data_IF_944865768123
#
_entry.id   IF_944865768123
#
_cell.length_a   1.000
_cell.length_b   1.000
_cell.length_c   1.000
_cell.angle_alpha   90.00
_cell.angle_beta   90.00
_cell.angle_gamma   90.00
#
_symmetry.space_group_name_H-M   'P 1'
#
loop_
_entity.id
_entity.type
_entity.pdbx_description
1 polymer ?
#
# COMPACT_ATOMS: atom_id res chain seq x y z
N UNK A 1 -18.18 18.19 -9.33
CA UNK A 1 -16.87 18.31 -9.74
C UNK A 1 -16.72 19.30 -10.60
N UNK A 2 -15.89 20.13 -9.86
CA UNK A 2 -15.42 21.91 -10.88
C UNK A 2 -14.84 21.07 -12.55
N UNK A 3 -15.50 21.95 -12.67
CA UNK A 3 -14.39 21.93 -14.72
C UNK A 3 -12.75 22.87 -14.32
N UNK A 4 -12.20 22.72 -15.49
CA UNK A 4 -10.70 22.82 -15.90
C UNK A 4 -10.45 25.13 -15.43
N UNK A 5 -11.96 25.06 -16.41
CA UNK A 5 -11.56 26.94 -16.35
C UNK A 5 -12.41 27.07 -14.53
N UNK A 6 -13.24 26.47 -14.00
CA UNK A 6 -13.89 27.05 -12.48
C UNK A 6 -12.42 27.02 -11.43
N UNK A 7 -11.69 26.33 -12.09
CA UNK A 7 -10.22 25.48 -11.20
C UNK A 7 -9.38 26.87 -11.32
N UNK A 8 -9.16 27.34 -13.05
CA UNK A 8 -8.65 28.50 -12.79
C UNK A 8 -9.02 29.70 -11.83
N UNK A 9 -10.38 30.05 -11.99
CA UNK A 9 -11.34 31.05 -11.67
C UNK A 9 -10.70 30.33 -9.99
N UNK A 10 -11.07 29.37 -9.25
CA UNK A 10 -10.30 29.51 -7.91
C UNK A 10 -8.92 30.22 -8.08
N UNK A 11 -8.56 29.81 -8.76
CA UNK A 11 -6.77 30.16 -8.56
C UNK A 11 -7.01 32.12 -9.02
N UNK A 12 -7.49 32.65 -10.10
CA UNK A 12 -7.42 33.87 -9.81
C UNK A 12 -7.79 34.80 -8.71
N UNK A 13 -8.78 34.19 -7.92
CA UNK A 13 -9.79 34.59 -7.04
C UNK A 13 -8.99 34.64 -5.47
N UNK A 14 -7.72 33.57 -5.63
CA UNK A 14 -6.41 33.55 -4.97
C UNK A 14 -6.88 32.55 -3.51
N UNK A 15 -8.27 31.54 -3.87
CA UNK A 15 -8.92 30.50 -2.81
C UNK A 15 -8.05 29.33 -3.10
N UNK A 16 -6.57 29.33 -3.42
CA UNK A 16 -5.82 28.40 -3.54
C UNK A 16 -5.70 27.30 -2.64
N UNK A 17 -6.07 26.89 -1.64
CA UNK A 17 -6.67 25.96 -1.13
C UNK A 17 -7.64 24.83 -1.29
N UNK A 18 -8.91 26.09 -2.03
CA UNK A 18 -9.84 25.02 -2.63
C UNK A 18 -9.35 24.69 -3.68
N UNK A 19 -8.74 25.75 -4.67
CA UNK A 19 -8.19 24.95 -6.24
C UNK A 19 -7.40 23.73 -6.11
N UNK A 20 -6.44 24.15 -4.83
CA UNK A 20 -5.61 22.52 -5.16
C UNK A 20 -6.36 21.31 -4.63
N UNK A 21 -7.39 21.83 -3.67
CA UNK A 21 -8.60 19.92 -3.22
C UNK A 21 -9.33 19.55 -4.83
N UNK A 22 -9.59 20.31 -4.78
CA UNK A 22 -10.74 20.77 -6.56
C UNK A 22 -9.61 19.97 -7.96
N UNK A 23 -8.75 20.76 -8.25
CA UNK A 23 -7.43 20.31 -8.74
C UNK A 23 -7.30 18.48 -8.58
N UNK A 24 -7.47 18.06 -7.61
CA UNK A 24 -6.72 16.97 -7.05
C UNK A 24 -7.77 16.12 -7.44
N UNK A 25 -8.93 16.44 -6.81
CA UNK A 25 -10.49 15.64 -7.16
C UNK A 25 -10.44 15.72 -8.87
N UNK A 26 -10.17 16.40 -9.55
CA UNK A 26 -10.35 16.30 -10.83
C UNK A 26 -9.42 15.54 -11.37
N UNK A 27 -7.63 15.80 -10.77
CA UNK A 27 -6.52 14.29 -11.28
C UNK A 27 -6.58 12.87 -10.87
N UNK A 28 -7.59 12.82 -9.95
CA UNK A 28 -8.11 11.67 -9.18
C UNK A 28 -9.49 11.18 -10.16
N UNK A 29 -10.11 11.87 -10.54
CA UNK A 29 -11.24 11.72 -11.82
C UNK A 29 -10.86 11.69 -13.48
N UNK A 30 -9.52 11.98 -13.36
CA UNK A 30 -8.92 12.24 -14.67
C UNK A 30 -7.99 11.11 -14.63
N UNK A 31 -7.65 10.30 -13.87
CA UNK A 31 -6.57 9.84 -13.79
C UNK A 31 -4.90 9.61 -14.26
N UNK A 32 -5.06 11.12 -13.83
CA UNK A 32 -3.37 11.48 -14.40
C UNK A 32 -2.83 11.17 -13.12
N UNK A 33 -1.80 10.52 -12.92
CA UNK A 33 -0.56 9.98 -11.77
C UNK A 33 0.67 10.87 -11.53
N UNK A 34 0.75 11.56 -13.13
CA UNK A 34 1.70 12.18 -12.73
C UNK A 34 1.56 13.79 -12.05
N UNK A 35 0.31 14.38 -12.73
CA UNK A 35 -0.43 15.73 -12.34
C UNK A 35 -0.79 15.49 -10.96
N UNK A 36 -1.06 14.05 -10.67
CA UNK A 36 -1.64 14.22 -9.06
C UNK A 36 -0.68 13.96 -8.09
N UNK A 37 0.06 13.42 -8.26
CA UNK A 37 1.80 13.60 -7.60
C UNK A 37 2.08 14.83 -7.21
N UNK A 38 2.14 15.61 -7.85
CA UNK A 38 2.37 16.84 -8.35
C UNK A 38 1.76 17.97 -7.31
N UNK A 39 0.16 18.16 -7.67
CA UNK A 39 -0.72 18.72 -7.11
C UNK A 39 -0.83 17.96 -5.42
N UNK A 40 -0.53 16.15 -5.19
CA UNK A 40 -0.34 15.97 -3.72
C UNK A 40 0.83 17.06 -2.72
N UNK A 41 2.02 17.23 -3.88
CA UNK A 41 3.08 17.65 -3.23
C UNK A 41 2.78 19.31 -3.02
N UNK A 42 2.19 20.00 -3.70
CA UNK A 42 1.90 21.17 -3.54
C UNK A 42 0.92 21.52 -2.32
N UNK A 43 -0.44 20.42 -2.40
CA UNK A 43 -1.31 20.37 -1.14
C UNK A 43 -0.04 20.62 0.42
N UNK A 44 0.41 19.72 -0.12
CA UNK A 44 1.68 19.85 1.20
C UNK A 44 2.39 21.06 1.90
N UNK A 45 2.97 21.32 0.27
CA UNK A 45 3.67 22.33 0.69
C UNK A 45 2.79 23.87 0.67
N UNK A 46 1.92 23.80 0.05
CA UNK A 46 0.67 25.29 0.80
C UNK A 46 0.29 25.03 2.09
N UNK A 47 -0.35 23.85 3.01
CA UNK A 47 -0.37 23.54 4.40
C UNK A 47 0.62 23.95 5.35
N UNK A 48 2.10 23.48 4.88
CA UNK A 48 3.52 23.74 5.49
C UNK A 48 3.57 25.45 5.28
N UNK A 49 3.35 25.88 4.35
CA UNK A 49 3.30 27.37 4.10
C UNK A 49 2.88 28.41 4.81
N UNK A 50 1.35 27.36 4.94
CA UNK A 50 0.25 28.43 5.69
C UNK A 50 0.44 28.43 7.10
N UNK A 51 1.00 27.13 7.92
CA UNK A 51 1.48 26.79 9.09
C UNK A 51 3.00 28.15 9.32
N UNK A 52 3.71 27.74 8.60
CA UNK A 52 4.84 29.03 9.08
C UNK A 52 4.11 30.36 9.02
N UNK A 53 3.16 30.97 8.03
CA UNK A 53 2.76 31.98 8.24
C UNK A 53 2.18 32.15 9.35
N UNK A 54 1.49 31.43 9.39
CA UNK A 54 0.55 31.41 11.33
C UNK A 54 1.32 31.72 12.52
N UNK A 55 2.27 30.51 12.08
CA UNK A 55 3.28 31.08 13.59
C UNK A 55 4.03 31.95 13.59
N UNK A 56 4.34 32.51 12.63
CA UNK A 56 5.20 33.96 12.23
C UNK A 56 6.75 33.56 12.01
N UNK A 57 6.56 32.05 11.69
CA UNK A 57 8.26 31.39 11.76
C UNK A 57 8.85 31.84 9.95
N UNK A 58 8.14 33.22 9.43
CA UNK A 58 8.03 33.63 7.92
C UNK A 58 8.00 34.95 8.24
N UNK A 59 8.61 36.05 7.06
CA UNK A 59 8.20 37.45 6.62
C UNK A 59 7.57 36.94 5.65
N UNK A 60 6.59 38.35 5.54
CA UNK A 60 5.87 38.62 4.34
C UNK A 60 6.31 38.87 3.17
N UNK A 61 7.96 39.15 3.03
CA UNK A 61 8.21 39.00 1.58
C UNK A 61 8.25 37.73 1.33
N UNK A 62 9.10 36.58 1.98
CA UNK A 62 9.15 35.13 2.11
C UNK A 62 7.44 34.71 1.71
N UNK A 63 6.78 35.03 2.25
CA UNK A 63 5.40 34.33 2.00
C UNK A 63 4.96 34.97 0.96
N UNK A 64 4.96 36.00 0.19
CA UNK A 64 4.89 36.80 -1.31
C UNK A 64 5.36 35.72 -1.98
N UNK A 65 6.41 35.79 -1.86
CA UNK A 65 7.12 34.72 -3.14
C UNK A 65 7.18 33.88 -3.21
N UNK A 66 7.08 32.70 -2.00
CA UNK A 66 6.56 31.09 -1.81
C UNK A 66 5.12 31.16 -2.06
N UNK A 67 4.41 32.39 -2.15
CA UNK A 67 2.89 32.33 -2.89
C UNK A 67 2.74 31.88 -3.74
N UNK A 68 3.26 33.37 -4.55
CA UNK A 68 3.42 33.47 -6.08
C UNK A 68 4.17 32.22 -6.78
N UNK A 69 5.37 31.19 -5.97
CA UNK A 69 5.50 29.90 -6.66
C UNK A 69 4.61 28.95 -6.71
N UNK A 70 3.79 28.58 -5.20
CA UNK A 70 2.99 27.71 -5.63
C UNK A 70 2.13 27.76 -6.47
N UNK A 71 1.28 29.46 -6.56
CA UNK A 71 -0.17 29.68 -7.50
C UNK A 71 0.49 29.25 -8.89
N UNK A 72 2.02 29.64 -9.30
CA UNK A 72 2.44 29.41 -10.41
C UNK A 72 2.59 27.90 -11.00
N UNK A 73 3.35 26.98 -9.88
CA UNK A 73 3.41 25.44 -9.96
C UNK A 73 2.09 25.15 -10.10
N UNK A 74 0.96 25.26 -9.29
CA UNK A 74 -0.50 25.03 -9.37
C UNK A 74 -1.26 25.32 -10.75
N UNK A 75 -1.12 26.24 -11.22
CA UNK A 75 -1.66 26.70 -12.82
C UNK A 75 -1.10 26.03 -13.70
N UNK A 76 0.16 25.66 -13.98
CA UNK A 76 0.72 24.90 -14.57
C UNK A 76 0.67 23.67 -14.55
N UNK A 77 0.22 22.96 -12.89
CA UNK A 77 -0.37 21.72 -13.20
C UNK A 77 -1.93 21.62 -14.10
N UNK A 78 -2.63 22.51 -13.38
CA UNK A 78 -4.13 22.81 -14.07
C UNK A 78 -3.67 22.73 -15.39
N UNK A 79 -3.21 23.02 -15.94
CA UNK A 79 -2.73 23.19 -17.71
C UNK A 79 -2.42 21.22 -18.13
N UNK A 80 -1.87 20.89 -17.23
CA UNK A 80 -1.78 19.92 -17.68
C UNK A 80 -3.04 18.87 -17.59
N UNK A 81 -3.73 19.21 -16.82
CA UNK A 81 -5.38 17.95 -16.61
C UNK A 81 -5.69 18.40 -18.20
N UNK A 82 -6.31 17.33 -18.58
CA UNK A 82 -7.20 16.83 -19.33
C UNK A 82 -8.73 17.59 -19.36
N UNK A 83 -8.92 18.47 -20.70
CA UNK A 83 -10.19 18.86 -20.89
C UNK A 83 -11.34 18.20 -19.90
N UNK A 84 -11.29 16.65 -20.07
CA UNK A 84 -12.30 16.02 -19.82
C UNK A 84 -12.05 14.28 -19.22
N UNK A 85 -12.31 14.33 -17.67
CA UNK A 85 -11.82 12.97 -17.18
C UNK A 85 -11.92 11.67 -17.51
N UNK A 86 -11.44 11.04 -17.82
CA UNK A 86 -11.49 9.74 -18.33
C UNK A 86 -12.06 8.90 -17.31
N UNK A 87 -13.23 8.48 -17.64
CA UNK A 87 -13.81 7.45 -16.32
C UNK A 87 -12.95 6.33 -16.43
N UNK A 88 -12.56 5.36 -17.12
CA UNK A 88 -11.55 4.30 -17.52
C UNK A 88 -10.76 3.89 -16.40
N UNK A 89 -10.13 5.28 -16.63
CA UNK A 89 -8.67 5.11 -15.29
C UNK A 89 -8.63 5.21 -14.39
N UNK A 90 -9.57 5.59 -13.82
CA UNK A 90 -10.81 5.87 -12.60
C UNK A 90 -10.59 4.14 -11.43
N UNK A 91 -11.04 3.53 -12.83
CA UNK A 91 -11.56 1.75 -12.41
C UNK A 91 -10.61 1.54 -11.54
N UNK A 92 -9.47 1.20 -12.36
CA UNK A 92 -8.36 0.63 -11.85
C UNK A 92 -7.28 0.81 -10.73
N UNK A 93 -7.69 1.78 -10.02
CA UNK A 93 -7.02 2.32 -9.12
C UNK A 93 -7.04 1.79 -7.83
N UNK A 94 -6.41 1.18 -6.88
CA UNK A 94 -6.72 1.12 -5.66
C UNK A 94 -6.22 2.08 -4.44
N UNK A 95 -6.82 2.45 -3.87
CA UNK A 95 -5.75 3.14 -2.78
C UNK A 95 -5.17 2.59 -1.36
N UNK A 96 -3.97 3.15 -1.05
CA UNK A 96 -2.78 2.76 -0.63
C UNK A 96 -3.62 2.14 0.74
N UNK A 97 -4.28 3.01 1.42
CA UNK A 97 -5.63 1.95 2.74
C UNK A 97 -6.00 0.63 2.30
N UNK A 98 -6.64 0.48 1.22
CA UNK A 98 -7.52 -0.31 0.51
C UNK A 98 -6.33 -1.55 0.21
N UNK A 99 -5.16 -1.09 -0.28
CA UNK A 99 -4.34 -1.82 -0.40
C UNK A 99 -3.84 -2.49 0.66
N UNK A 100 -4.00 -2.14 1.69
CA UNK A 100 -3.28 -2.20 3.08
C UNK A 100 -3.61 -3.39 3.81
N UNK A 101 -4.82 -3.73 3.86
CA UNK A 101 -5.88 -4.59 4.14
C UNK A 101 -6.57 -5.51 2.95
N UNK A 102 -5.86 -5.08 1.78
CA UNK A 102 -5.91 -6.44 0.88
C UNK A 102 -4.42 -7.28 1.04
N UNK A 103 -3.27 -6.82 0.87
CA UNK A 103 -2.15 -7.32 1.66
C UNK A 103 -2.63 -8.51 3.19
N UNK A 104 -2.65 -7.93 3.89
CA UNK A 104 -3.20 -8.36 5.05
C UNK A 104 -4.53 -9.45 4.88
N UNK A 105 -5.77 -9.19 4.25
CA UNK A 105 -6.43 -10.42 3.78
C UNK A 105 -5.46 -11.66 3.08
N UNK A 106 -4.92 -11.14 1.61
CA UNK A 106 -4.23 -12.40 1.05
C UNK A 106 -3.33 -12.52 2.16
N UNK A 107 -2.66 -12.37 3.12
CA UNK A 107 -1.50 -13.13 4.15
C UNK A 107 -2.41 -14.37 4.79
N UNK A 108 -2.95 -13.49 5.69
CA UNK A 108 -4.50 -14.62 6.26
C UNK A 108 -4.97 -15.93 5.69
N UNK A 109 -5.07 -15.25 4.22
CA UNK A 109 -5.79 -16.07 3.27
C UNK A 109 -5.10 -17.26 2.92
N UNK A 110 -3.92 -16.63 2.39
CA UNK A 110 -2.73 -17.78 1.85
C UNK A 110 -2.50 -18.66 3.26
N UNK A 111 -1.91 -18.24 4.55
CA UNK A 111 -2.02 -19.11 5.58
C UNK A 111 -2.35 -19.89 5.63
N UNK A 112 -3.99 -19.48 5.78
CA UNK A 112 -5.01 -20.45 6.29
C UNK A 112 -5.53 -21.49 5.16
N UNK A 113 -4.82 -21.22 3.81
CA UNK A 113 -4.76 -22.04 2.89
C UNK A 113 -3.47 -22.93 3.14
N UNK A 114 -3.09 -22.88 3.50
CA UNK A 114 -1.28 -23.61 4.07
C UNK A 114 -1.42 -24.65 5.15
N UNK A 115 -2.08 -24.02 6.19
CA UNK A 115 -2.19 -25.06 7.20
C UNK A 115 -3.48 -25.79 6.98
N UNK A 116 -4.96 -25.74 6.10
CA UNK A 116 -5.74 -26.44 5.91
C UNK A 116 -4.84 -27.20 5.16
N UNK A 117 -4.31 -27.14 4.43
CA UNK A 117 -4.12 -27.83 3.70
C UNK A 117 -2.82 -29.16 4.47
N UNK A 118 -1.98 -28.37 5.27
CA UNK A 118 -1.65 -29.35 5.98
C UNK A 118 -1.79 -30.61 7.11
N UNK A 119 -3.65 -29.42 7.43
CA UNK A 119 -4.60 -30.53 8.41
C UNK A 119 -4.91 -31.70 7.34
N UNK A 120 -5.32 -31.43 6.22
CA UNK A 120 -6.00 -32.50 5.14
C UNK A 120 -5.22 -33.33 4.73
N UNK A 121 -3.93 -32.88 4.60
CA UNK A 121 -3.05 -34.11 4.18
C UNK A 121 -2.48 -34.89 5.55
N UNK A 122 -2.57 -34.10 6.85
CA UNK A 122 -2.20 -34.90 8.35
C UNK A 122 -3.52 -36.23 7.84
N UNK A 123 -4.41 -36.01 8.31
CA UNK A 123 -6.04 -36.60 8.03
C UNK A 123 -5.69 -37.75 7.02
N UNK A 124 -5.12 -37.91 5.80
CA UNK A 124 -4.94 -38.42 4.69
C UNK A 124 -4.22 -39.45 4.70
N UNK A 125 -2.97 -38.67 4.74
CA UNK A 125 -1.52 -39.30 4.02
C UNK A 125 -0.43 -39.63 5.04
N UNK A 126 -1.19 -39.73 6.32
CA UNK A 126 0.09 -40.10 7.05
C UNK A 126 1.39 -39.82 8.03
N UNK A 127 0.77 -38.37 8.04
CA UNK A 127 1.75 -37.40 9.09
C UNK A 127 1.86 -38.11 10.36
N UNK A 128 3.16 -38.01 11.03
CA UNK A 128 3.19 -38.64 11.98
C UNK A 128 3.28 -37.38 12.86
N UNK A 129 2.72 -37.39 14.18
CA UNK A 129 1.95 -36.02 14.88
C UNK A 129 2.61 -35.21 14.73
N UNK A 130 4.27 -36.11 16.02
CA UNK A 130 5.32 -35.20 16.20
C UNK A 130 5.80 -34.61 14.81
N UNK A 131 5.74 -34.98 13.84
CA UNK A 131 6.12 -33.96 12.58
C UNK A 131 4.92 -33.11 12.01
N UNK A 132 3.47 -32.84 12.06
CA UNK A 132 2.91 -32.06 12.26
C UNK A 132 2.49 -31.05 13.12
N UNK A 133 2.90 -31.09 14.47
CA UNK A 133 3.20 -30.20 15.43
C UNK A 133 4.42 -29.69 15.33
N UNK A 134 5.37 -30.15 14.59
CA UNK A 134 6.75 -29.62 14.32
C UNK A 134 6.58 -28.56 12.93
N UNK A 135 5.80 -29.14 12.00
CA UNK A 135 5.42 -28.07 11.16
C UNK A 135 4.37 -26.91 11.25
N UNK A 136 3.48 -26.99 11.79
CA UNK A 136 2.62 -26.13 13.00
C UNK A 136 3.46 -25.20 13.72
N UNK A 137 4.79 -25.80 14.43
CA UNK A 137 5.34 -24.94 15.27
C UNK A 137 6.15 -23.60 14.34
N UNK A 138 6.79 -24.72 13.25
CA UNK A 138 7.40 -23.31 11.96
C UNK A 138 6.53 -22.76 11.32
N UNK A 139 5.63 -22.76 11.32
CA UNK A 139 4.82 -21.54 10.50
C UNK A 139 3.74 -20.31 11.05
N UNK A 140 3.58 -21.45 12.53
CA UNK A 140 3.14 -20.35 13.76
C UNK A 140 3.34 -18.96 14.10
N UNK A 141 4.72 -18.97 14.23
CA UNK A 141 5.67 -17.66 15.12
C UNK A 141 5.61 -16.82 14.05
N UNK A 142 5.92 -17.09 12.42
CA UNK A 142 5.71 -15.97 11.28
C UNK A 142 4.41 -15.69 11.17
N UNK A 143 3.09 -16.48 11.68
CA UNK A 143 2.02 -16.00 10.99
C UNK A 143 1.85 -14.48 12.21
N UNK A 144 2.24 -14.71 13.73
CA UNK A 144 2.08 -13.94 14.61
C UNK A 144 2.66 -13.02 14.36
N UNK A 145 3.84 -12.85 14.41
CA UNK A 145 4.76 -11.92 14.30
C UNK A 145 4.52 -11.03 13.13
N UNK A 146 4.23 -11.50 11.95
CA UNK A 146 3.86 -10.25 10.57
C UNK A 146 2.39 -9.86 10.65
N UNK A 147 1.47 -10.84 10.98
CA UNK A 147 0.30 -10.62 11.88
C UNK A 147 0.44 -9.36 12.58
N UNK A 148 0.82 -9.26 13.59
CA UNK A 148 0.73 -8.48 14.46
C UNK A 148 1.53 -6.96 14.07
N UNK A 149 2.74 -6.68 13.41
CA UNK A 149 3.32 -5.74 12.71
C UNK A 149 1.71 -5.31 11.81
N UNK A 150 1.48 -6.21 10.93
CA UNK A 150 0.89 -5.62 10.01
C UNK A 150 -0.65 -4.84 10.58
N UNK A 151 -1.03 -5.84 11.68
CA UNK A 151 -2.32 -4.93 12.26
C UNK A 151 -2.31 -3.95 13.25
N UNK A 152 -0.85 -3.21 13.87
CA UNK A 152 -0.46 -2.42 14.42
C UNK A 152 -0.63 -1.29 13.38
N UNK A 153 -0.50 -1.59 12.55
CA UNK A 153 0.16 -0.22 11.67
C UNK A 153 -1.45 -0.18 10.77
N UNK A 154 -2.36 -1.15 10.26
CA UNK A 154 -3.94 -1.32 9.81
C UNK A 154 -4.52 -0.10 11.14
N UNK A 155 -3.78 -0.37 12.21
CA UNK A 155 -4.99 0.28 13.48
C UNK A 155 -4.68 1.50 13.73
N UNK A 156 -3.22 2.31 13.27
CA UNK A 156 -2.53 3.12 13.36
C UNK A 156 -3.11 4.22 12.43
N UNK A 157 -3.44 3.28 10.96
CA UNK A 157 -4.10 3.89 9.68
C UNK A 157 -5.66 4.47 9.93
N UNK A 158 -6.34 3.63 10.54
CA UNK A 158 -7.74 3.77 10.81
C UNK A 158 -7.98 5.15 12.16
N UNK A 159 -7.13 5.38 13.27
CA UNK A 159 -7.05 6.70 13.54
C UNK A 159 -7.09 7.73 12.97
N UNK A 160 -5.92 7.74 12.23
CA UNK A 160 -5.11 9.08 11.61
C UNK A 160 -5.43 9.18 10.09
N UNK A 161 -6.91 9.52 10.51
CA UNK A 161 -8.00 9.99 9.17
C UNK A 161 -7.23 10.88 7.99
N UNK A 162 -6.07 11.72 8.34
CA UNK A 162 -5.49 12.49 7.67
C UNK A 162 -4.65 12.30 6.59
N UNK A 163 -4.06 11.00 6.61
CA UNK A 163 -2.93 10.49 5.73
C UNK A 163 -2.96 11.18 4.42
N UNK A 164 -2.06 11.40 3.29
CA UNK A 164 -2.47 11.88 2.15
C UNK A 164 -3.03 10.79 1.25
N UNK A 165 -3.46 10.97 0.14
CA UNK A 165 -4.35 9.68 -0.60
C UNK A 165 -3.35 9.28 -1.96
N UNK A 166 -2.45 8.31 -1.43
CA UNK A 166 -1.44 7.84 -2.58
C UNK A 166 -2.51 6.52 -2.73
N UNK A 167 -1.68 6.19 -4.10
CA UNK A 167 -2.61 5.35 -5.08
C UNK A 167 -1.19 4.12 -5.30
N UNK A 168 -1.71 2.84 -5.33
CA UNK A 168 -0.32 1.96 -5.24
C UNK A 168 -0.91 1.35 -7.03
N UNK A 169 0.93 1.12 -7.55
CA UNK A 169 1.29 1.14 -9.06
C UNK A 169 -0.06 -0.35 -9.62
N UNK A 170 0.00 -0.45 -10.42
CA UNK A 170 -1.42 -2.04 -10.89
C UNK A 170 0.02 -2.67 -11.29
N UNK A 171 1.37 -2.64 -11.44
CA UNK A 171 2.51 -3.52 -11.71
C UNK A 171 2.81 -4.28 -10.42
N UNK A 172 3.07 -3.69 -9.19
CA UNK A 172 3.24 -3.67 -7.78
C UNK A 172 1.97 -4.58 -7.31
N UNK A 173 0.77 -4.25 -7.63
CA UNK A 173 -0.64 -5.15 -6.98
C UNK A 173 -0.53 -6.28 -7.85
N UNK A 174 0.04 -6.73 -8.77
CA UNK A 174 0.25 -7.91 -9.83
C UNK A 174 1.19 -8.76 -9.30
N UNK A 175 2.72 -8.52 -8.50
CA UNK A 175 3.69 -8.63 -7.92
C UNK A 175 3.17 -9.44 -6.62
N UNK A 176 2.34 -8.54 -5.80
CA UNK A 176 1.58 -9.20 -4.93
C UNK A 176 1.05 -10.33 -4.79
N UNK A 177 0.23 -10.13 -5.40
CA UNK A 177 -0.95 -10.94 -6.01
C UNK A 177 0.50 -12.52 -6.38
N UNK A 178 1.05 -12.58 -7.37
CA UNK A 178 2.13 -13.43 -7.96
C UNK A 178 2.52 -14.47 -6.49
N UNK A 179 3.00 -13.16 -5.54
CA UNK A 179 3.93 -13.60 -4.84
C UNK A 179 3.39 -14.55 -3.79
N UNK A 180 2.18 -14.13 -3.34
CA UNK A 180 1.45 -14.90 -2.13
C UNK A 180 0.76 -16.59 -2.97
N UNK A 181 0.51 -16.07 -4.45
CA UNK A 181 0.30 -17.57 -4.91
C UNK A 181 1.07 -18.75 -5.16
N UNK A 182 2.88 -17.86 -5.55
CA UNK A 182 4.11 -18.63 -5.41
C UNK A 182 4.27 -19.05 -4.25
N UNK A 183 3.99 -17.81 -3.21
CA UNK A 183 4.27 -18.99 -1.14
C UNK A 183 3.53 -19.97 -1.26
N UNK A 184 2.03 -20.16 -2.18
CA UNK A 184 1.31 -21.12 -1.20
C UNK A 184 1.65 -22.87 -2.42
N UNK A 185 1.98 -22.34 -3.61
CA UNK A 185 2.17 -23.31 -4.24
C UNK A 185 3.27 -23.75 -3.67
N UNK A 186 5.16 -23.59 -3.32
CA UNK A 186 5.74 -23.63 -2.63
C UNK A 186 5.54 -24.33 -1.45
N UNK A 187 4.57 -23.78 -0.77
CA UNK A 187 4.32 -24.61 0.46
C UNK A 187 3.69 -26.02 0.34
N UNK A 188 2.91 -25.67 -0.66
CA UNK A 188 1.70 -27.09 -0.79
C UNK A 188 2.86 -27.87 -1.55
N UNK A 189 3.64 -27.76 -2.05
CA UNK A 189 4.81 -28.32 -3.14
C UNK A 189 5.20 -29.65 -2.13
N UNK A 190 5.96 -29.24 -0.87
CA UNK A 190 6.98 -29.27 -0.30
C UNK A 190 6.42 -30.36 0.47
N UNK A 191 4.91 -29.91 1.26
CA UNK A 191 3.80 -30.66 1.98
C UNK A 191 3.53 -31.93 0.88
N UNK A 192 3.68 -31.66 0.38
CA UNK A 192 3.26 -33.26 -0.66
C UNK A 192 4.65 -33.95 -0.94
N UNK A 193 5.84 -33.23 -1.44
CA UNK A 193 7.20 -34.13 -1.46
C UNK A 193 7.13 -35.22 -0.11
N UNK A 194 7.09 -34.04 0.73
CA UNK A 194 7.13 -34.84 2.30
C UNK A 194 6.76 -36.23 2.43
N UNK A 195 5.25 -35.52 2.14
CA UNK A 195 4.08 -37.05 2.46
C UNK A 195 4.52 -38.27 1.65
N UNK A 196 5.07 -38.18 0.58
CA UNK A 196 5.06 -38.87 -0.45
C UNK A 196 6.59 -39.87 -0.08
N UNK A 197 7.40 -38.87 1.08
CA UNK A 197 8.72 -39.64 1.31
C UNK A 197 9.79 -39.18 0.66
N UNK A 198 9.71 -38.34 -0.35
CA UNK A 198 10.80 -37.91 -1.15
C UNK A 198 11.47 -36.41 -0.37
N UNK A 199 11.06 -36.10 0.50
CA UNK A 199 11.93 -35.36 1.28
C UNK A 199 11.64 -35.64 2.86
N UNK A 200 12.94 -35.88 3.36
CA UNK A 200 13.52 -35.87 4.70
C UNK A 200 12.87 -35.09 5.64
N UNK A 201 12.17 -35.27 6.72
CA UNK A 201 11.58 -34.43 7.74
C UNK A 201 12.14 -32.98 8.07
N UNK A 202 13.69 -33.19 8.12
CA UNK A 202 14.81 -32.14 8.93
C UNK A 202 14.58 -31.24 7.31
N UNK A 203 15.02 -31.81 6.38
CA UNK A 203 14.97 -31.07 4.78
C UNK A 203 13.68 -30.28 4.73
N UNK A 204 12.90 -30.92 5.33
CA UNK A 204 11.28 -30.00 5.04
C UNK A 204 11.38 -29.07 5.81
N UNK A 205 11.33 -29.30 7.02
CA UNK A 205 11.28 -28.56 8.13
C UNK A 205 12.13 -26.86 7.87
N UNK A 206 13.25 -27.65 7.36
CA UNK A 206 14.07 -26.01 6.75
C UNK A 206 13.79 -25.51 5.58
N UNK A 207 13.32 -25.96 4.65
CA UNK A 207 12.60 -25.52 3.76
C UNK A 207 11.23 -24.70 3.49
N UNK A 208 11.07 -25.15 4.43
CA UNK A 208 9.37 -24.76 5.33
C UNK A 208 9.89 -23.10 5.72
N UNK A 209 10.82 -23.09 6.96
CA UNK A 209 10.97 -22.57 7.51
C UNK A 209 11.86 -20.91 6.38
N UNK A 210 12.76 -21.77 5.40
CA UNK A 210 13.09 -20.20 4.52
C UNK A 210 12.33 -19.95 3.58
N UNK A 211 10.94 -20.70 3.38
CA UNK A 211 9.96 -20.19 2.25
C UNK A 211 9.13 -19.30 3.40
N UNK A 212 8.72 -19.04 4.68
CA UNK A 212 8.45 -18.50 5.81
C UNK A 212 9.02 -16.98 6.41
N UNK A 213 10.79 -17.35 5.97
CA UNK A 213 11.47 -16.31 6.45
C UNK A 213 11.64 -15.52 4.87
N UNK A 214 10.96 -16.08 3.39
CA UNK A 214 11.37 -15.29 2.71
C UNK A 214 10.04 -14.55 2.56
N UNK A 215 9.53 -15.22 2.77
CA UNK A 215 7.63 -14.00 3.16
C UNK A 215 7.63 -12.95 3.43
N UNK A 216 8.38 -13.09 4.86
CA UNK A 216 8.27 -13.02 6.06
C UNK A 216 9.41 -11.42 5.36
N UNK A 217 10.18 -11.67 4.81
CA UNK A 217 11.38 -10.32 4.61
C UNK A 217 9.77 -9.98 3.55
N UNK A 218 9.60 -10.25 2.53
CA UNK A 218 8.70 -9.71 1.55
C UNK A 218 7.70 -8.82 2.41
N UNK A 219 6.89 -9.63 3.12
CA UNK A 219 6.18 -8.72 3.90
C UNK A 219 6.64 -7.31 4.84
N UNK A 220 7.65 -7.75 5.32
CA UNK A 220 8.76 -6.26 6.26
C UNK A 220 8.51 -5.53 5.06
N UNK A 221 9.04 -5.87 3.93
CA UNK A 221 9.45 -4.52 2.75
C UNK A 221 8.18 -3.76 2.03
N UNK A 222 7.50 -4.46 2.31
CA UNK A 222 5.54 -4.27 1.64
C UNK A 222 5.49 -3.44 3.04
N UNK A 223 5.84 -3.73 4.20
CA UNK A 223 5.44 -2.80 5.23
C UNK A 223 6.16 -1.30 5.38
N UNK A 224 7.29 -1.80 5.40
CA UNK A 224 8.48 -0.08 5.38
C UNK A 224 7.57 0.48 4.07
N UNK A 225 8.06 -0.14 2.81
CA UNK A 225 7.84 0.98 1.94
C UNK A 225 6.24 1.27 1.53
N UNK A 226 4.91 1.03 1.75
CA UNK A 226 4.05 1.51 1.81
C UNK A 226 3.25 2.04 3.38
N UNK A 227 4.22 1.59 4.75
CA UNK A 227 3.44 2.04 5.91
C UNK A 227 4.10 2.65 6.58
N UNK A 228 5.60 2.85 6.25
CA UNK A 228 6.61 3.64 6.76
C UNK A 228 6.46 5.51 5.75
N UNK A 229 5.42 6.34 6.67
CA UNK A 229 6.23 7.76 6.48
C UNK A 229 7.76 7.76 6.45
N UNK A 230 8.53 8.33 5.22
CA UNK A 230 9.72 8.74 5.79
C UNK A 230 9.55 10.33 6.44
N UNK A 231 10.09 10.46 7.72
CA UNK A 231 10.01 11.50 8.34
C UNK A 231 10.11 12.52 7.87
#
# INVERSE_FOLDING_TARGET
>A
MRNKKELRDLVADGQLTDAVADAVAYAEAAADDETLNGLFSLQSDLAKHRDFWNTGQISFEEFARAQARITSALVGRIDELPETPTRKATRQRIREDRFKWLVFYLFLLAKLLVLAWAVFMWQTEGFQNAEAFSLFNALLPGLIINASIMFRSLFRTSIESSAPRRFVSPRFRTLVWLAFMAYFVVQAFLIVQKVKGNLSFELASLAFAAVETALGQFMSEVVEGIFKKEK
#
